data_IF_751678465058
#
_entry.id   IF_751678465058
#
_cell.length_a   1.000
_cell.length_b   1.000
_cell.length_c   1.000
_cell.angle_alpha   90.00
_cell.angle_beta   90.00
_cell.angle_gamma   90.00
#
_symmetry.space_group_name_H-M   'P 1'
#
loop_
_entity.id
_entity.type
_entity.pdbx_description
1 polymer ?
#
# COMPACT_ATOMS: atom_id res chain seq x y z
N UNK A 1 32.23 0.37 -8.41
CA UNK A 1 31.52 -0.37 -7.52
C UNK A 1 31.28 -2.08 -7.96
N UNK A 2 31.81 -3.00 -7.05
CA UNK A 2 32.07 -4.42 -7.78
C UNK A 2 30.25 -5.00 -7.74
N UNK A 3 29.98 -5.72 -9.10
CA UNK A 3 28.91 -6.42 -9.10
C UNK A 3 28.45 -6.80 -7.97
N UNK A 4 28.88 -7.56 -7.22
CA UNK A 4 28.58 -7.85 -5.80
C UNK A 4 28.06 -7.07 -4.67
N UNK A 5 28.67 -5.76 -4.53
CA UNK A 5 28.25 -5.02 -3.70
C UNK A 5 26.81 -4.06 -4.38
N UNK A 6 26.46 -4.07 -6.03
CA UNK A 6 24.64 -3.47 -6.37
C UNK A 6 23.97 -4.68 -5.75
N UNK A 7 24.41 -6.21 -6.05
CA UNK A 7 23.69 -7.33 -5.28
C UNK A 7 23.02 -7.17 -3.85
N UNK A 8 24.12 -6.91 -3.30
CA UNK A 8 24.11 -6.90 -2.00
C UNK A 8 22.89 -5.74 -1.38
N UNK A 9 23.38 -4.53 -2.11
CA UNK A 9 22.72 -3.46 -2.09
C UNK A 9 20.94 -3.59 -1.98
N UNK A 10 20.83 -4.25 -3.43
CA UNK A 10 19.64 -4.63 -3.95
C UNK A 10 18.48 -5.77 -3.36
N UNK A 11 19.69 -6.50 -2.61
CA UNK A 11 18.77 -7.15 -1.39
C UNK A 11 18.71 -6.56 -0.36
N UNK A 12 19.47 -6.12 0.14
CA UNK A 12 19.20 -5.14 1.17
C UNK A 12 18.21 -4.33 1.54
N UNK A 13 17.77 -3.61 0.10
CA UNK A 13 16.81 -2.74 0.11
C UNK A 13 15.28 -3.04 -0.44
N UNK A 14 15.43 -4.06 -1.34
CA UNK A 14 14.04 -5.04 -1.53
C UNK A 14 13.63 -5.97 -1.27
N UNK A 15 14.77 -7.02 -0.60
CA UNK A 15 14.29 -8.32 -0.05
C UNK A 15 15.02 -8.34 1.51
N UNK A 16 14.42 -7.25 2.71
CA UNK A 16 15.81 -7.89 4.00
C UNK A 16 14.47 -8.69 4.56
N UNK A 17 13.35 -8.84 4.34
CA UNK A 17 11.99 -9.59 5.03
C UNK A 17 10.82 -9.68 4.28
N UNK A 18 10.59 -10.68 4.19
CA UNK A 18 9.43 -11.45 3.58
C UNK A 18 8.29 -10.08 3.39
N UNK A 19 8.30 -9.07 4.34
CA UNK A 19 6.90 -7.82 3.99
C UNK A 19 7.33 -7.05 3.05
N UNK A 20 8.92 -7.18 2.98
CA UNK A 20 9.66 -5.84 1.70
C UNK A 20 8.60 -5.90 0.56
N UNK A 21 8.45 -6.93 0.25
CA UNK A 21 8.17 -6.75 -1.21
C UNK A 21 6.45 -6.42 -1.61
N UNK A 22 6.01 -6.87 -0.98
CA UNK A 22 4.44 -6.28 -0.37
C UNK A 22 4.17 -4.90 0.16
N UNK A 23 5.36 -4.04 0.79
CA UNK A 23 5.08 -2.87 1.24
C UNK A 23 5.52 -2.12 -0.07
N UNK A 24 6.69 -2.75 -1.07
CA UNK A 24 6.55 -2.16 -2.51
C UNK A 24 5.39 -2.07 -3.31
N UNK A 25 4.78 -3.06 -3.20
CA UNK A 25 3.31 -2.90 -4.31
C UNK A 25 2.52 -2.17 -3.89
N UNK A 26 2.38 -2.17 -2.55
CA UNK A 26 1.56 -1.30 -2.06
C UNK A 26 1.90 0.35 -2.21
N UNK A 27 2.97 0.75 -1.67
CA UNK A 27 3.67 1.49 -1.78
C UNK A 27 3.26 2.22 -3.66
N UNK A 28 3.97 1.80 -4.48
CA UNK A 28 3.85 2.14 -6.14
C UNK A 28 2.48 1.99 -6.14
N UNK A 29 1.75 0.93 -6.16
CA UNK A 29 0.02 0.93 -6.69
C UNK A 29 -0.59 2.09 -6.13
N UNK A 30 0.01 2.53 -4.37
CA UNK A 30 -1.04 4.13 -4.09
C UNK A 30 -0.11 5.16 -4.15
N UNK A 31 0.47 5.49 -5.22
CA UNK A 31 1.42 6.54 -5.55
C UNK A 31 0.79 6.47 -6.97
N UNK A 32 0.90 4.89 -7.75
CA UNK A 32 0.07 5.14 -8.80
C UNK A 32 -1.18 6.12 -8.56
N UNK A 33 -1.95 5.22 -8.09
CA UNK A 33 -3.47 5.34 -7.67
C UNK A 33 -3.76 7.47 -7.35
N UNK A 34 -2.80 7.86 -6.64
CA UNK A 34 -2.62 9.14 -5.71
C UNK A 34 -2.46 9.96 -7.10
N UNK A 35 -1.54 9.44 -8.20
CA UNK A 35 -0.80 10.16 -9.22
C UNK A 35 -2.15 10.29 -10.45
N UNK A 36 -3.03 9.02 -10.45
CA UNK A 36 -3.93 8.90 -11.59
C UNK A 36 -5.10 9.28 -11.22
N UNK A 37 -5.54 9.93 -10.24
CA UNK A 37 -6.41 10.54 -9.43
C UNK A 37 -6.21 12.17 -9.12
N UNK A 38 -5.36 12.60 -9.47
CA UNK A 38 -4.64 13.90 -9.28
C UNK A 38 -4.56 14.63 -10.96
N UNK A 39 -4.35 13.18 -11.72
CA UNK A 39 -4.30 13.73 -13.77
C UNK A 39 -6.11 13.93 -13.70
N UNK A 40 -6.82 13.03 -14.00
CA UNK A 40 -7.83 12.56 -13.81
C UNK A 40 -8.84 11.96 -13.07
N UNK A 41 -9.53 13.57 -12.02
CA UNK A 41 -9.97 13.45 -10.73
C UNK A 41 -11.71 13.09 -11.46
N UNK A 42 -11.94 13.43 -12.72
CA UNK A 42 -13.70 13.63 -13.34
C UNK A 42 -13.76 12.07 -13.24
N UNK A 43 -12.45 10.75 -13.22
CA UNK A 43 -12.84 9.46 -13.59
C UNK A 43 -13.85 9.19 -12.21
N UNK A 44 -13.69 9.99 -10.98
CA UNK A 44 -14.51 9.30 -9.37
C UNK A 44 -16.16 9.53 -10.00
N UNK A 45 -16.61 10.51 -11.14
CA UNK A 45 -17.84 11.37 -11.50
C UNK A 45 -18.71 9.73 -12.18
N UNK A 46 -17.48 8.73 -12.59
CA UNK A 46 -18.45 7.55 -13.54
C UNK A 46 -18.58 6.04 -12.09
N UNK A 47 -19.87 5.64 -12.72
CA UNK A 47 -20.82 4.59 -11.78
C UNK A 47 -19.85 3.74 -11.31
N UNK A 48 -18.68 3.25 -11.91
CA UNK A 48 -17.53 2.47 -11.31
C UNK A 48 -16.78 2.97 -10.43
N UNK A 49 -17.04 4.26 -10.01
CA UNK A 49 -15.91 4.28 -8.58
C UNK A 49 -16.60 4.90 -7.35
N UNK A 50 -18.55 4.49 -7.86
CA UNK A 50 -19.06 4.39 -6.57
C UNK A 50 -18.26 4.88 -5.45
N UNK A 51 -17.49 3.79 -4.65
CA UNK A 51 -16.67 3.41 -3.42
C UNK A 51 -15.89 4.69 -2.93
N UNK A 52 -15.52 5.83 -3.66
CA UNK A 52 -14.66 6.64 -3.51
C UNK A 52 -15.92 8.22 -3.53
N UNK A 53 -16.95 7.63 -3.35
CA UNK A 53 -17.88 9.28 -3.08
C UNK A 53 -17.76 9.84 -1.72
N UNK A 54 -17.13 9.52 -0.44
CA UNK A 54 -16.75 9.51 0.59
C UNK A 54 -16.16 11.02 0.35
N UNK A 55 -14.98 11.30 -0.26
CA UNK A 55 -14.61 12.29 -0.79
C UNK A 55 -14.24 12.69 -1.83
N UNK A 56 -13.80 13.97 -1.96
CA UNK A 56 -13.79 14.57 -3.16
C UNK A 56 -12.33 13.83 -3.82
N UNK A 57 -12.17 14.19 -5.28
CA UNK A 57 -10.77 13.44 -5.75
C UNK A 57 -9.31 13.54 -5.00
N UNK A 58 -9.18 15.24 -4.53
CA UNK A 58 -7.80 15.74 -4.22
C UNK A 58 -8.07 14.87 -2.53
N UNK A 59 -9.13 14.59 -1.60
CA UNK A 59 -8.83 13.79 -0.52
C UNK A 59 -8.60 12.46 -0.53
N UNK A 60 -9.08 11.90 -1.49
CA UNK A 60 -8.08 10.55 -1.85
C UNK A 60 -7.03 10.57 -2.40
N UNK A 61 -6.44 11.85 -3.21
CA UNK A 61 -5.18 12.05 -3.54
C UNK A 61 -4.03 12.56 -2.35
N UNK A 62 -4.70 13.13 -1.29
CA UNK A 62 -4.09 12.95 0.12
C UNK A 62 -3.69 12.16 1.06
N UNK A 63 -5.43 11.57 1.40
CA UNK A 63 -5.13 10.13 1.71
C UNK A 63 -4.19 9.38 1.49
N UNK A 64 -4.28 9.03 0.22
CA UNK A 64 -3.13 7.98 -0.57
C UNK A 64 -1.90 8.29 -0.36
N UNK A 65 -1.91 9.58 -0.76
CA UNK A 65 -0.34 10.48 -0.76
C UNK A 65 0.48 10.81 0.75
N UNK A 66 -0.53 10.42 1.77
CA UNK A 66 0.30 10.85 2.85
C UNK A 66 0.28 9.01 3.52
N UNK A 67 -0.07 8.24 3.25
CA UNK A 67 0.43 6.48 3.09
C UNK A 67 1.42 6.71 2.75
N UNK A 68 1.83 6.97 1.28
CA UNK A 68 2.90 6.88 0.67
C UNK A 68 3.88 7.33 1.78
N UNK A 69 3.96 8.67 2.15
CA UNK A 69 5.23 9.38 2.94
C UNK A 69 5.08 8.55 3.93
N UNK A 70 4.41 7.93 4.57
CA UNK A 70 4.35 6.80 6.40
C UNK A 70 5.01 5.52 5.66
N UNK A 71 4.61 5.13 4.71
CA UNK A 71 5.49 3.95 4.17
C UNK A 71 6.92 4.48 3.96
N UNK A 72 6.81 5.24 3.15
CA UNK A 72 8.16 5.52 3.03
C UNK A 72 9.24 5.68 4.19
N UNK A 73 8.54 6.52 4.58
CA UNK A 73 9.00 6.93 6.35
C UNK A 73 9.21 5.11 7.01
N UNK A 74 8.54 4.61 7.07
CA UNK A 74 8.56 2.93 7.62
C UNK A 74 9.70 2.11 7.00
N UNK A 75 10.17 1.82 5.76
CA UNK A 75 10.80 1.28 4.75
C UNK A 75 11.81 1.77 5.27
N UNK A 76 12.25 2.94 5.87
CA UNK A 76 14.01 3.18 5.74
C UNK A 76 14.59 2.03 7.13
N UNK A 77 16.24 2.00 7.77
CA UNK A 77 16.37 0.81 8.18
C UNK A 77 16.11 0.76 10.07
N UNK A 78 16.27 0.01 10.20
CA UNK A 78 15.42 -0.75 11.81
C UNK A 78 15.33 -0.39 12.84
N UNK A 79 14.53 0.63 13.53
CA UNK A 79 14.30 0.60 14.79
C UNK A 79 13.09 0.24 15.15
N UNK A 80 12.67 -0.25 16.44
CA UNK A 80 11.71 -0.60 17.17
C UNK A 80 10.19 -0.13 16.49
N UNK A 81 10.37 1.58 16.62
CA UNK A 81 9.14 2.57 16.36
C UNK A 81 8.72 2.39 14.59
N UNK A 82 9.74 1.63 13.88
CA UNK A 82 9.51 1.80 13.06
C UNK A 82 8.31 0.10 12.50
N UNK A 83 9.17 -0.92 13.14
CA UNK A 83 7.86 -1.97 12.99
C UNK A 83 6.92 -1.38 13.65
N UNK A 84 6.19 -0.54 13.86
CA UNK A 84 5.06 -0.41 14.69
C UNK A 84 4.30 0.13 13.55
N UNK A 85 5.19 1.57 12.89
CA UNK A 85 4.83 2.16 11.87
C UNK A 85 4.98 1.56 10.25
N UNK A 86 5.35 0.24 10.26
CA UNK A 86 5.45 -0.35 9.46
C UNK A 86 3.76 -1.25 9.10
N UNK A 87 3.09 -1.85 10.35
CA UNK A 87 2.27 -2.54 10.63
C UNK A 87 1.11 -1.35 10.04
N UNK A 88 1.18 -0.09 10.74
CA UNK A 88 0.27 0.61 10.88
C UNK A 88 0.21 0.94 9.57
N UNK A 89 0.85 1.28 8.45
CA UNK A 89 0.82 1.81 7.16
C UNK A 89 0.40 0.83 6.21
N UNK A 90 0.78 -0.69 6.71
CA UNK A 90 -0.08 -1.40 6.10
C UNK A 90 -1.48 -2.00 5.75
N UNK A 91 -1.76 -1.62 7.58
CA UNK A 91 -3.48 -1.96 7.67
C UNK A 91 -4.02 -0.61 7.27
N UNK A 92 -3.40 0.46 7.04
CA UNK A 92 -4.37 1.80 6.22
C UNK A 92 -4.26 1.53 5.24
N UNK A 93 -3.32 1.05 4.41
CA UNK A 93 -3.42 0.92 2.80
C UNK A 93 -3.80 -0.66 2.38
N UNK A 94 -4.29 -1.53 3.62
CA UNK A 94 -5.57 -2.89 2.96
C UNK A 94 -6.63 -2.05 3.38
N UNK A 95 -6.69 -1.33 3.81
CA UNK A 95 -8.38 -0.57 4.17
C UNK A 95 -9.02 0.05 2.69
N UNK A 96 -7.31 1.04 2.07
CA UNK A 96 -6.94 1.87 1.29
C UNK A 96 -7.27 0.75 -0.33
N UNK A 97 -7.16 -0.62 -0.17
CA UNK A 97 -6.74 -1.52 -1.84
C UNK A 97 -8.01 -2.11 -1.48
N UNK A 98 -9.20 -2.61 -0.31
CA UNK A 98 -10.51 -2.68 0.12
C UNK A 98 -10.99 -1.80 -0.79
N UNK A 99 -11.05 -0.67 -0.58
CA UNK A 99 -12.28 0.42 -1.21
C UNK A 99 -11.61 0.43 -2.21
N UNK A 100 -10.51 0.71 -3.26
CA UNK A 100 -10.26 0.22 -4.69
C UNK A 100 -11.03 -0.93 -5.31
N UNK A 101 -10.78 -2.32 -4.45
CA UNK A 101 -11.44 -3.41 -4.91
C UNK A 101 -13.02 -3.50 -4.66
N UNK A 102 -13.85 -2.64 -4.09
CA UNK A 102 -15.10 -2.17 -3.95
C UNK A 102 -16.00 -1.49 -4.90
N UNK A 103 -14.82 -0.44 -5.45
CA UNK A 103 -15.48 0.24 -6.55
C UNK A 103 -15.07 -0.88 -8.09
N UNK A 104 -14.17 -1.56 -8.15
CA UNK A 104 -14.41 -2.33 -9.34
C UNK A 104 -15.49 -3.78 -8.96
N UNK A 105 -15.88 -4.43 -8.28
CA UNK A 105 -16.66 -5.13 -7.61
C UNK A 105 -18.36 -4.25 -7.60
N UNK A 106 -18.56 -2.53 -7.56
CA UNK A 106 -19.50 -2.66 -7.61
C UNK A 106 -19.73 -1.79 -8.94
N UNK A 107 -18.71 -1.12 -9.59
CA UNK A 107 -18.59 -0.95 -11.12
C UNK A 107 -19.12 -2.14 -12.36
N UNK A 108 -19.60 -1.72 -13.35
CA UNK A 108 -19.81 -2.96 -14.35
C UNK A 108 -18.02 -3.06 -14.77
N UNK A 109 -16.91 -2.75 -14.10
CA UNK A 109 -15.64 -2.42 -14.24
C UNK A 109 -15.53 -4.20 -14.78
N UNK A 110 -13.93 -4.38 -15.57
CA UNK A 110 -13.87 -5.74 -16.17
C UNK A 110 -12.93 -6.82 -14.44
N UNK A 111 -13.62 -7.50 -14.30
CA UNK A 111 -13.85 -8.23 -13.01
C UNK A 111 -12.46 -9.12 -12.32
N UNK A 112 -11.53 -9.08 -13.57
CA UNK A 112 -10.61 -9.21 -13.60
C UNK A 112 -9.84 -8.60 -12.66
N UNK A 113 -10.31 -6.98 -13.11
CA UNK A 113 -9.49 -5.87 -11.90
C UNK A 113 -10.03 -5.81 -10.64
N UNK A 114 -11.02 -6.43 -10.14
CA UNK A 114 -11.80 -6.07 -9.13
C UNK A 114 -11.19 -8.18 -7.89
N UNK A 115 -11.01 -8.48 -8.80
CA UNK A 115 -9.95 -9.80 -8.21
C UNK A 115 -8.93 -9.37 -7.82
N UNK A 116 -7.66 -8.70 -9.01
CA UNK A 116 -6.40 -8.39 -8.75
C UNK A 116 -6.65 -7.33 -7.30
N UNK A 117 -7.57 -6.19 -7.05
CA UNK A 117 -7.68 -5.67 -6.15
C UNK A 117 -7.89 -6.25 -4.71
N UNK A 118 -8.94 -6.92 -4.91
CA UNK A 118 -8.84 -8.13 -3.86
C UNK A 118 -8.05 -8.78 -3.20
N UNK A 119 -6.94 -9.63 -3.89
CA UNK A 119 -5.79 -10.09 -3.55
C UNK A 119 -5.13 -9.06 -3.12
N UNK A 120 -4.90 -7.68 -3.60
CA UNK A 120 -3.35 -6.57 -3.32
C UNK A 120 -3.85 -6.29 -1.57
N UNK A 121 -5.46 -6.04 -1.62
CA UNK A 121 -5.89 -5.79 -0.09
C UNK A 121 -5.60 -6.87 0.80
N UNK A 122 -5.80 -8.03 0.46
CA UNK A 122 -5.42 -9.60 1.16
C UNK A 122 -4.12 -9.59 1.62
N UNK A 123 -3.20 -9.62 0.68
CA UNK A 123 -2.08 -9.58 0.92
C UNK A 123 -1.25 -8.75 1.78
N UNK A 124 -1.54 -7.48 1.57
CA UNK A 124 -1.68 -5.99 2.38
C UNK A 124 -2.17 -6.48 3.69
N UNK A 125 -3.22 -6.68 4.08
CA UNK A 125 -3.85 -6.96 4.98
C UNK A 125 -2.58 -8.45 5.51
N UNK A 126 -2.70 -9.37 5.33
CA UNK A 126 -1.75 -10.50 5.84
C UNK A 126 -0.11 -10.18 5.99
N UNK A 127 0.28 -9.25 5.24
CA UNK A 127 1.50 -8.36 5.67
C UNK A 127 1.27 -7.80 6.66
N UNK A 128 0.42 -6.95 6.92
CA UNK A 128 0.28 -6.06 8.11
C UNK A 128 0.31 -6.80 9.31
N UNK A 129 -0.56 -8.25 8.91
CA UNK A 129 -0.57 -9.37 10.47
C UNK A 129 0.68 -9.89 10.90
N UNK A 130 1.34 -10.04 9.53
CA UNK A 130 2.97 -11.06 10.12
C UNK A 130 3.92 -9.62 10.62
N UNK A 131 3.65 -8.42 10.57
CA UNK A 131 4.53 -7.39 10.42
C UNK A 131 4.05 -7.21 12.16
N UNK A 132 2.94 -7.35 12.50
CA UNK A 132 2.03 -6.97 14.01
C UNK A 132 2.54 -8.67 15.12
N UNK A 133 2.46 -9.54 14.28
CA UNK A 133 3.08 -10.77 15.15
C UNK A 133 4.49 -10.79 15.32
N UNK A 134 5.35 -10.35 14.32
CA UNK A 134 6.92 -10.18 14.39
C UNK A 134 7.53 -9.07 15.60
N UNK A 135 6.93 -8.31 15.92
CA UNK A 135 7.14 -6.89 16.35
C UNK A 135 7.81 -7.40 17.69
N UNK A 136 9.28 -7.21 18.05
CA UNK A 136 10.04 -6.74 19.37
C UNK A 136 9.29 -6.78 20.41
N UNK A 137 8.90 -7.81 21.46
CA UNK A 137 7.81 -7.34 22.44
C UNK A 137 8.89 -6.95 23.67
N UNK A 138 9.01 -5.93 23.66
CA UNK A 138 9.27 -5.77 25.35
C UNK A 138 8.98 -6.92 26.09
N UNK A 139 10.48 -7.00 26.69
CA UNK A 139 10.25 -8.11 27.86
C UNK A 139 10.32 -6.73 28.96
N UNK A 140 9.35 -7.36 29.98
CA UNK A 140 8.69 -6.59 31.51
C UNK A 140 10.52 -6.75 32.06
#
# INVERSE_FOLDING_TARGET
MSRGRVVDLFTAIFFPDPARPVEWLSLLGLAGWAQFLAGDPQVLLRDSYTAFNFLPAWGWVLLMGSVVIVHLAAMVPVTRQRATLRFVAMAIAAGLWTIVALSFWNGQAITTGARMYTAIAFLTAMTGVWLGWNRPQRRP
#
